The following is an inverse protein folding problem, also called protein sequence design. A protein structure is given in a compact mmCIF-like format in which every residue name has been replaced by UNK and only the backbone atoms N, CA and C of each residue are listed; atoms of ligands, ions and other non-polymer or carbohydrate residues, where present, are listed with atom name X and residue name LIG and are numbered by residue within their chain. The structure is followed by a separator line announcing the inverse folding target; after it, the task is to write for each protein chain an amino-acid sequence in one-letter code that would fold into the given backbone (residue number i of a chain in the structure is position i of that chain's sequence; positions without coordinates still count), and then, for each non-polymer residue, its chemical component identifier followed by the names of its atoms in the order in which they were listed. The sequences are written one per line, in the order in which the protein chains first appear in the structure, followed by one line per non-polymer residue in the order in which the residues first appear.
data_IF_375233333267
#
_entry.id   IF_375233333267
#
_cell.length_a   1.000
_cell.length_b   1.000
_cell.length_c   1.000
_cell.angle_alpha   90.00
_cell.angle_beta   90.00
_cell.angle_gamma   90.00
#
_symmetry.space_group_name_H-M   'P 1'
#
loop_
_entity.id
_entity.type
_entity.pdbx_description
1 polymer ?
#
# COMPACT_ATOMS: atom_id res chain seq x y z
N UNK A 1 -45.49 -27.89 -24.46
CA UNK A 1 -45.92 -26.74 -24.81
C UNK A 1 -45.68 -25.82 -24.30
N UNK A 2 -43.92 -25.05 -24.14
CA UNK A 2 -43.53 -23.77 -23.69
C UNK A 2 -44.33 -22.78 -23.56
N UNK A 3 -44.25 -22.05 -22.23
CA UNK A 3 -44.99 -20.48 -22.33
C UNK A 3 -44.55 -19.65 -23.37
N UNK A 4 -45.63 -18.85 -24.27
CA UNK A 4 -44.98 -17.97 -25.15
C UNK A 4 -44.58 -16.82 -24.89
N UNK A 5 -43.84 -16.71 -23.61
CA UNK A 5 -43.86 -15.11 -23.23
C UNK A 5 -42.26 -15.13 -22.80
N UNK A 6 -40.82 -16.32 -23.15
CA UNK A 6 -40.10 -15.30 -22.70
C UNK A 6 -39.13 -14.63 -23.66
N UNK A 7 -39.54 -13.38 -23.52
CA UNK A 7 -39.20 -12.22 -24.10
C UNK A 7 -37.51 -12.86 -23.95
N UNK A 8 -37.05 -13.10 -25.36
CA UNK A 8 -35.24 -12.92 -25.40
C UNK A 8 -34.65 -11.67 -25.20
N UNK A 9 -34.13 -11.57 -24.86
CA UNK A 9 -33.17 -9.93 -24.72
C UNK A 9 -32.94 -9.75 -26.02
N UNK A 10 -32.59 -9.03 -26.52
CA UNK A 10 -31.72 -8.24 -27.83
C UNK A 10 -30.51 -8.47 -27.58
N UNK A 11 -29.87 -8.83 -28.46
CA UNK A 11 -28.31 -9.04 -28.86
C UNK A 11 -27.59 -8.16 -28.11
N UNK A 12 -28.29 -6.43 -28.83
CA UNK A 12 -28.18 -5.10 -28.22
C UNK A 12 -28.25 -5.23 -26.94
N UNK A 13 -29.17 -5.13 -25.69
CA UNK A 13 -29.08 -5.51 -24.23
C UNK A 13 -28.24 -6.11 -23.71
N UNK A 14 -27.95 -6.99 -24.29
CA UNK A 14 -26.75 -8.59 -24.34
C UNK A 14 -25.59 -7.56 -24.16
N UNK A 15 -25.53 -7.00 -25.08
CA UNK A 15 -23.56 -6.17 -25.97
C UNK A 15 -23.59 -4.98 -24.59
N UNK A 16 -24.65 -3.95 -24.39
CA UNK A 16 -24.89 -2.52 -23.55
C UNK A 16 -24.46 -2.86 -22.27
N UNK A 17 -24.84 -4.23 -21.78
CA UNK A 17 -24.72 -4.77 -20.38
C UNK A 17 -23.94 -5.07 -20.17
N UNK A 18 -22.83 -6.21 -21.01
CA UNK A 18 -21.37 -6.45 -20.92
C UNK A 18 -20.50 -5.94 -21.20
N UNK A 19 -20.93 -4.62 -22.12
CA UNK A 19 -20.17 -3.48 -22.07
C UNK A 19 -19.69 -2.53 -20.61
N UNK A 20 -21.61 -2.45 -20.10
CA UNK A 20 -21.12 -1.72 -19.28
C UNK A 20 -20.39 -2.39 -17.62
N UNK A 21 -20.41 -3.96 -17.66
CA UNK A 21 -20.15 -4.44 -16.94
C UNK A 21 -18.30 -4.37 -17.05
N UNK A 22 -17.85 -4.54 -18.29
CA UNK A 22 -16.33 -4.39 -18.79
C UNK A 22 -15.76 -3.13 -18.02
N UNK A 23 -17.04 -1.99 -18.27
CA UNK A 23 -16.21 -0.73 -17.97
C UNK A 23 -16.37 -0.76 -16.37
N UNK A 24 -17.20 -1.32 -15.37
CA UNK A 24 -17.48 -1.32 -14.13
C UNK A 24 -16.26 -2.24 -13.46
N UNK A 25 -15.76 -3.26 -14.26
CA UNK A 25 -14.78 -3.92 -13.59
C UNK A 25 -13.15 -3.68 -14.30
N UNK A 26 -13.08 -2.39 -14.64
CA UNK A 26 -11.88 -1.81 -15.14
C UNK A 26 -11.09 -1.44 -13.49
N UNK A 27 -9.80 -2.24 -13.35
CA UNK A 27 -9.08 -1.96 -12.05
C UNK A 27 -9.16 -1.05 -11.98
N UNK A 28 -8.60 0.20 -11.80
CA UNK A 28 -8.71 1.56 -11.11
C UNK A 28 -6.88 1.34 -11.21
N UNK A 29 -6.26 1.80 -11.68
CA UNK A 29 -4.39 1.68 -12.30
C UNK A 29 -4.76 3.33 -11.45
N UNK A 30 -3.41 2.64 -10.29
CA UNK A 30 -2.65 4.10 -9.85
C UNK A 30 -1.42 4.93 -10.58
N UNK A 31 -1.78 5.94 -11.05
CA UNK A 31 -0.57 6.33 -12.02
C UNK A 31 0.40 6.70 -11.14
N UNK A 32 1.60 6.50 -11.95
CA UNK A 32 3.35 6.46 -11.21
C UNK A 32 3.31 7.67 -10.10
N UNK A 33 2.88 9.16 -10.71
CA UNK A 33 2.60 10.55 -9.47
C UNK A 33 1.62 10.28 -8.43
N UNK A 34 0.85 9.38 -8.22
CA UNK A 34 0.39 8.92 -6.74
C UNK A 34 0.64 7.93 -6.63
N UNK A 35 1.65 7.01 -7.00
CA UNK A 35 2.27 6.33 -6.47
C UNK A 35 3.38 6.86 -5.74
N UNK A 36 4.42 7.40 -6.31
CA UNK A 36 5.62 8.57 -5.34
C UNK A 36 4.77 9.53 -4.43
N UNK A 37 3.64 10.36 -4.80
CA UNK A 37 3.09 11.09 -3.84
C UNK A 37 2.55 10.35 -2.64
N UNK A 38 2.23 9.06 -2.70
CA UNK A 38 1.81 8.56 -1.28
C UNK A 38 3.07 8.04 -0.56
N UNK A 39 4.16 7.35 -1.41
CA UNK A 39 5.55 6.95 -0.78
C UNK A 39 6.35 8.15 0.01
N UNK A 40 5.95 9.57 -1.00
CA UNK A 40 6.96 10.84 -0.13
C UNK A 40 6.00 10.91 1.00
N UNK A 41 4.51 10.71 0.83
CA UNK A 41 4.24 11.11 2.55
C UNK A 41 4.58 9.86 3.64
N UNK A 42 4.81 9.10 2.97
CA UNK A 42 4.43 7.76 4.13
C UNK A 42 6.20 8.07 4.49
N UNK A 43 7.31 8.32 3.43
CA UNK A 43 8.21 9.03 3.88
C UNK A 43 8.56 10.04 5.24
N UNK A 44 7.64 10.85 4.85
CA UNK A 44 7.81 11.77 5.68
C UNK A 44 7.21 12.14 7.00
N UNK A 45 6.05 11.43 7.28
CA UNK A 45 5.49 10.86 8.23
C UNK A 45 6.56 9.96 8.97
N UNK A 46 7.14 8.78 8.28
CA UNK A 46 8.35 8.14 9.09
C UNK A 46 9.37 8.62 9.70
N UNK A 47 9.54 10.05 8.70
CA UNK A 47 10.93 10.67 9.53
C UNK A 47 10.14 12.05 10.43
N UNK A 48 9.25 11.87 10.66
CA UNK A 48 8.56 12.87 11.67
C UNK A 48 8.38 12.03 13.24
N UNK A 49 7.79 10.84 12.89
CA UNK A 49 8.06 10.06 13.77
C UNK A 49 9.26 9.95 14.68
N UNK A 50 10.64 9.53 13.49
CA UNK A 50 11.57 9.59 14.20
C UNK A 50 12.02 10.53 14.33
N UNK A 51 11.80 11.78 14.17
CA UNK A 51 12.46 13.30 14.63
C UNK A 51 11.74 13.14 16.18
N UNK A 52 10.73 12.63 15.96
CA UNK A 52 9.76 12.90 17.65
C UNK A 52 10.34 11.86 18.62
N UNK A 53 11.07 11.05 18.19
CA UNK A 53 11.19 9.72 19.43
C UNK A 53 12.70 9.45 19.53
N UNK A 54 13.39 10.06 18.04
CA UNK A 54 14.80 9.53 18.46
C UNK A 54 15.50 10.75 19.28
N UNK A 55 16.29 10.67 19.93
CA UNK A 55 17.42 12.00 20.66
C UNK A 55 17.79 12.53 18.97
N UNK A 56 18.61 13.68 19.27
CA UNK A 56 19.07 14.68 18.06
C UNK A 56 20.37 13.68 18.12
N UNK A 57 21.40 13.21 18.47
CA UNK A 57 22.46 12.45 18.50
C UNK A 57 22.62 10.98 17.54
N UNK A 58 21.09 10.52 17.31
CA UNK A 58 20.84 9.28 16.35
C UNK A 58 20.25 9.71 15.30
N UNK A 59 19.99 10.90 14.65
CA UNK A 59 19.95 11.53 13.17
C UNK A 59 20.48 10.54 11.92
N UNK A 60 21.62 10.04 12.24
CA UNK A 60 22.16 9.26 11.31
C UNK A 60 20.92 8.19 11.15
N UNK A 61 20.53 7.50 11.70
CA UNK A 61 19.26 6.48 12.54
C UNK A 61 17.89 6.82 11.86
N UNK A 62 17.99 8.13 11.67
CA UNK A 62 16.57 8.58 10.90
C UNK A 62 16.14 8.37 9.93
N UNK A 63 17.22 8.74 8.91
CA UNK A 63 16.70 8.35 7.65
C UNK A 63 16.30 6.76 7.37
N UNK A 64 17.28 5.82 7.74
CA UNK A 64 16.91 4.18 7.69
C UNK A 64 15.45 3.86 8.08
N UNK A 65 14.58 4.93 8.81
CA UNK A 65 13.33 5.01 9.04
C UNK A 65 12.72 5.33 8.21
N UNK A 66 12.88 6.66 7.80
CA UNK A 66 12.15 7.06 6.65
C UNK A 66 12.17 6.77 5.55
N UNK A 67 13.61 5.98 4.84
CA UNK A 67 13.73 6.28 3.62
C UNK A 67 13.32 4.05 3.03
N UNK A 68 13.81 3.41 3.80
CA UNK A 68 12.64 2.28 4.03
C UNK A 68 11.30 2.48 3.87
N UNK A 69 10.53 3.12 4.53
CA UNK A 69 9.14 3.59 4.62
C UNK A 69 8.47 3.77 3.23
N UNK A 70 9.15 4.49 2.72
CA UNK A 70 8.81 5.47 1.12
C UNK A 70 9.44 4.53 0.46
N UNK A 71 10.39 4.03 0.10
CA UNK A 71 11.00 2.93 -0.89
C UNK A 71 10.15 1.64 -0.98
N UNK A 72 9.45 1.06 0.37
CA UNK A 72 8.61 -0.14 0.68
C UNK A 72 6.99 0.12 -0.23
N UNK A 73 6.46 1.26 0.09
CA UNK A 73 5.43 1.57 -1.00
C UNK A 73 6.15 2.20 -2.00
N UNK A 74 7.09 2.78 -2.77
CA UNK A 74 7.13 3.48 -4.18
C UNK A 74 7.33 2.23 -5.00
N UNK A 75 8.24 0.80 -4.22
CA UNK A 75 7.89 -0.69 -4.88
C UNK A 75 6.99 -1.80 -5.13
N UNK A 76 6.32 -1.34 -3.95
CA UNK A 76 5.05 -2.31 -4.35
C UNK A 76 4.27 -1.94 -4.64
N UNK A 77 3.72 -0.47 -4.01
CA UNK A 77 2.48 -0.22 -4.96
C UNK A 77 2.04 -0.30 -6.60
N UNK A 78 3.17 -0.39 -7.26
CA UNK A 78 2.87 -1.00 -8.81
C UNK A 78 2.27 -2.42 -9.00
N UNK A 79 2.33 -3.35 -7.86
CA UNK A 79 1.92 -4.44 -8.02
C UNK A 79 0.35 -4.29 -7.46
N UNK A 80 -0.24 -2.96 -6.97
CA UNK A 80 -1.74 -2.77 -6.67
C UNK A 80 -2.56 -2.92 -8.16
N UNK A 81 -1.67 -2.56 -9.22
CA UNK A 81 -2.15 -2.40 -10.71
C UNK A 81 -2.17 -3.81 -11.54
N UNK A 82 -1.68 -4.89 -10.59
CA UNK A 82 -1.77 -6.58 -11.02
C UNK A 82 -3.51 -7.21 -10.50
N UNK A 83 -4.14 -7.37 -11.50
CA UNK A 83 -5.63 -7.70 -11.23
C UNK A 83 -5.62 -9.16 -10.43
N UNK A 84 -4.27 -9.82 -10.59
CA UNK A 84 -4.15 -11.09 -9.86
C UNK A 84 -3.52 -10.94 -8.71
N UNK A 85 -3.08 -10.16 -7.73
CA UNK A 85 -3.14 -9.53 -6.92
C UNK A 85 -4.23 -8.79 -5.66
N UNK A 86 -5.17 -8.40 -6.48
CA UNK A 86 -6.09 -8.11 -6.02
C UNK A 86 -7.13 -8.33 -5.43
N UNK A 87 -7.34 -9.99 -6.45
CA UNK A 87 -8.53 -10.24 -5.82
C UNK A 87 -8.56 -11.69 -4.80
N UNK A 88 -8.05 -10.94 -3.83
CA UNK A 88 -8.25 -11.46 -2.57
C UNK A 88 -9.85 -11.76 -1.70
N UNK A 89 -10.63 -11.39 -2.33
CA UNK A 89 -12.18 -11.13 -2.11
C UNK A 89 -12.40 -10.45 -0.68
N UNK A 90 -11.56 -9.89 -0.21
CA UNK A 90 -11.82 -8.68 0.69
C UNK A 90 -11.81 -7.33 0.49
N UNK A 91 -13.33 -6.95 0.58
CA UNK A 91 -13.95 -5.62 0.21
C UNK A 91 -13.51 -4.46 0.89
N UNK A 92 -12.23 -3.76 -0.08
CA UNK A 92 -11.81 -2.63 0.60
C UNK A 92 -10.47 -2.42 1.23
N UNK A 93 -9.98 -3.78 1.25
CA UNK A 93 -8.72 -4.33 1.57
C UNK A 93 -8.32 -5.33 1.06
N UNK A 94 -6.61 -5.30 0.95
CA UNK A 94 -6.15 -6.44 0.30
C UNK A 94 -4.71 -6.83 0.86
N UNK A 95 -4.22 -8.48 0.73
CA UNK A 95 -3.59 -8.78 1.26
C UNK A 95 -2.03 -7.87 0.69
N UNK A 96 -2.02 -7.23 -0.29
CA UNK A 96 -0.96 -6.36 -0.72
C UNK A 96 -1.11 -5.25 -0.48
N UNK A 97 -1.81 -4.56 0.57
CA UNK A 97 -2.02 -3.52 1.59
C UNK A 97 -0.82 -3.51 2.58
N UNK A 98 -0.47 -4.95 3.07
CA UNK A 98 0.29 -5.39 4.25
C UNK A 98 1.84 -5.20 3.59
N UNK A 99 2.11 -5.50 2.47
CA UNK A 99 2.97 -6.11 2.02
C UNK A 99 4.36 -4.90 1.99
N UNK A 100 3.66 -3.72 1.78
CA UNK A 100 4.50 -2.74 1.56
C UNK A 100 5.00 -2.67 3.47
N UNK A 101 4.47 -2.75 3.64
CA UNK A 101 4.44 -2.55 5.37
C UNK A 101 6.08 -3.75 5.88
N UNK A 102 5.24 -5.18 5.51
CA UNK A 102 6.25 -6.14 5.54
C UNK A 102 7.90 -6.02 5.23
N UNK A 103 7.53 -5.12 3.95
CA UNK A 103 8.93 -4.88 3.47
C UNK A 103 9.42 -3.79 3.82
N UNK A 104 9.18 -2.84 4.93
CA UNK A 104 9.36 -1.42 5.85
C UNK A 104 9.75 -2.32 6.68
N UNK A 105 9.23 -3.07 7.09
CA UNK A 105 9.89 -4.50 8.83
C UNK A 105 11.13 -4.75 8.53
N UNK A 106 10.95 -5.52 6.60
CA UNK A 106 12.46 -6.23 6.55
C UNK A 106 13.54 -5.35 6.50
N UNK A 107 13.67 -4.51 5.90
CA UNK A 107 14.66 -3.37 5.77
C UNK A 107 15.33 -2.37 6.94
N UNK A 108 14.03 -2.12 7.58
CA UNK A 108 14.56 -1.60 8.60
C UNK A 108 15.09 -2.67 10.06
N UNK A 109 14.84 -3.48 10.16
CA UNK A 109 15.05 -4.77 10.62
C UNK A 109 16.59 -5.03 10.23
N UNK A 110 16.37 -5.08 8.46
CA UNK A 110 18.03 -5.66 8.37
C UNK A 110 19.23 -4.18 8.94
N UNK A 111 18.88 -3.15 8.62
CA UNK A 111 19.55 -2.04 9.67
C UNK A 111 19.90 -1.65 10.82
N UNK A 112 19.07 -2.25 11.34
CA UNK A 112 19.22 -2.77 13.05
C UNK A 112 19.92 -3.64 13.16
N UNK A 113 20.03 -4.64 12.72
CA UNK A 113 20.95 -5.73 12.92
C UNK A 113 22.41 -5.44 12.58
N UNK A 114 22.53 -4.27 11.42
CA UNK A 114 23.20 -4.50 10.68
C UNK A 114 24.67 -3.39 11.68
N UNK A 115 24.04 -2.62 12.73
CA UNK A 115 24.72 -1.32 13.25
C UNK A 115 24.22 -1.37 14.79
N UNK A 116 25.53 -0.74 15.65
CA UNK A 116 25.30 -0.52 16.98
C UNK A 116 24.32 0.57 17.35
N UNK A 117 23.10 0.76 16.82
CA UNK A 117 22.25 1.64 17.60
C UNK A 117 22.35 2.44 18.71
N UNK A 118 22.54 3.15 18.86
CA UNK A 118 22.49 3.89 20.48
C UNK A 118 21.48 3.72 21.21
N UNK A 119 20.36 4.16 20.83
CA UNK A 119 18.95 3.58 21.28
C UNK A 119 17.99 2.80 20.91
N UNK A 120 18.59 1.43 20.92
CA UNK A 120 17.57 -0.10 20.40
C UNK A 120 16.38 0.08 20.59
N UNK A 121 15.99 0.06 21.93
CA UNK A 121 14.20 -0.06 22.06
C UNK A 121 13.69 1.25 21.46
N UNK A 122 14.09 2.65 21.88
CA UNK A 122 13.58 3.84 21.21
C UNK A 122 12.76 3.61 19.47
N UNK A 123 14.82 3.25 18.95
CA UNK A 123 14.66 2.60 17.62
C UNK A 123 13.16 1.59 17.32
N UNK A 124 13.23 0.82 17.74
CA UNK A 124 12.34 -0.77 17.46
C UNK A 124 11.03 0.10 17.96
N UNK A 125 10.33 1.10 18.89
CA UNK A 125 8.91 1.33 18.83
C UNK A 125 9.00 2.68 17.68
N UNK A 126 9.84 3.45 17.67
CA UNK A 126 9.70 4.16 16.39
C UNK A 126 9.67 3.70 15.19
N UNK A 127 10.07 2.58 14.91
CA UNK A 127 10.16 1.72 13.61
C UNK A 127 8.71 1.26 13.58
N UNK A 128 8.07 0.43 14.67
CA UNK A 128 6.54 -0.17 14.64
C UNK A 128 5.48 0.90 14.83
N UNK A 129 5.71 1.99 14.97
CA UNK A 129 5.13 3.30 14.54
C UNK A 129 4.95 3.49 13.06
N UNK A 130 6.33 3.55 12.58
CA UNK A 130 6.26 4.06 11.23
C UNK A 130 5.51 2.83 10.08
N UNK A 131 6.13 1.43 10.61
CA UNK A 131 5.56 0.30 9.88
C UNK A 131 3.97 0.39 10.00
N UNK A 132 3.33 0.85 11.53
CA UNK A 132 1.95 0.79 11.70
C UNK A 132 1.07 1.86 11.17
N UNK A 133 2.20 2.87 10.77
CA UNK A 133 1.21 3.64 9.81
C UNK A 133 0.88 4.04 8.54
N UNK A 134 2.05 3.29 7.74
CA UNK A 134 1.95 2.93 6.60
C UNK A 134 1.12 2.13 5.87
N UNK A 135 0.10 1.23 6.71
CA UNK A 135 -0.80 0.48 5.78
C UNK A 135 -2.01 0.83 6.53
N UNK A 136 -2.33 2.52 7.22
CA UNK A 136 -3.12 3.17 7.27
C UNK A 136 -3.34 4.07 6.39
N UNK A 137 -2.21 4.57 5.93
CA UNK A 137 -2.42 5.85 4.95
C UNK A 137 -2.52 5.27 3.99
N UNK A 138 -2.00 3.85 3.30
CA UNK A 138 -2.56 3.20 1.96
C UNK A 138 -3.99 2.78 2.22
N UNK A 139 -4.76 2.46 3.54
CA UNK A 139 -5.91 2.80 3.52
C UNK A 139 -7.13 4.46 3.32
N UNK A 140 -6.63 5.28 3.66
CA UNK A 140 -6.91 6.29 3.46
C UNK A 140 -6.92 7.28 2.13
N UNK A 141 -5.31 7.09 1.40
CA UNK A 141 -5.22 6.94 0.17
C UNK A 141 -5.89 6.56 -0.84
N UNK A 142 -6.31 5.26 -0.57
CA UNK A 142 -7.43 4.47 -1.52
C UNK A 142 -8.82 4.86 -2.37
#
# INVERSE_FOLDING_TARGET
VLPPDVVRPSARVIQEHATALVIASSPETFSAAHIALTAAITGVLALAVAIWRLPRSAWPDMAPVAVPSAASVYLWRPSANMTQLNRDGLPGFSANDWAASVLAYIFVSLYADARNLAEPRRYAQTWALATLASPALNVITI
#
